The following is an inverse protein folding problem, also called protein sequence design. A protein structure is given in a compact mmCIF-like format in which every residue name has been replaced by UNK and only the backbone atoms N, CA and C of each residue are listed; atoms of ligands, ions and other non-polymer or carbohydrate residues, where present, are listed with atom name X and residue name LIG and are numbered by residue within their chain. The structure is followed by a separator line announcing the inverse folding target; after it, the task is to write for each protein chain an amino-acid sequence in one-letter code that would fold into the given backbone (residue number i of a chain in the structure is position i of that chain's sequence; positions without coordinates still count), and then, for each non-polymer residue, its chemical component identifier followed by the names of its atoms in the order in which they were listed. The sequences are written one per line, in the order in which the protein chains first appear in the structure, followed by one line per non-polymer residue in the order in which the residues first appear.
data_IF_407445259131
#
_entry.id   IF_407445259131
#
_cell.length_a   1.000
_cell.length_b   1.000
_cell.length_c   1.000
_cell.angle_alpha   90.00
_cell.angle_beta   90.00
_cell.angle_gamma   90.00
#
_symmetry.space_group_name_H-M   'P 1'
#
loop_
_entity.id
_entity.type
_entity.pdbx_description
1 polymer ?
#
# COMPACT_ATOMS: atom_id res chain seq x y z
N UNK A 1 -101.01 9.74 -1.67
CA UNK A 1 -102.53 10.25 -1.93
C UNK A 1 -101.93 11.79 -2.41
N UNK A 2 -102.73 12.38 -3.50
CA UNK A 2 -102.67 14.10 -4.04
C UNK A 2 -103.90 14.65 -3.88
N UNK A 3 -104.70 15.33 -3.25
CA UNK A 3 -105.64 16.15 -4.02
C UNK A 3 -105.80 17.54 -5.03
N UNK A 4 -106.51 17.60 -5.81
CA UNK A 4 -106.38 18.77 -7.08
C UNK A 4 -107.37 20.17 -5.69
N UNK A 5 -107.49 19.91 -4.61
CA UNK A 5 -108.33 20.76 -3.74
C UNK A 5 -107.14 21.09 -2.46
N UNK A 6 -105.95 20.59 -1.99
CA UNK A 6 -104.97 20.88 -1.09
C UNK A 6 -103.65 20.53 -1.49
N UNK A 7 -102.61 21.04 -1.67
CA UNK A 7 -101.07 21.15 -1.59
C UNK A 7 -100.66 19.73 -0.69
N UNK A 8 -101.43 19.23 0.58
CA UNK A 8 -100.91 18.53 1.13
C UNK A 8 -101.14 16.97 0.47
N UNK A 9 -99.85 16.24 1.05
CA UNK A 9 -99.86 14.77 0.60
C UNK A 9 -99.84 13.98 1.63
N UNK A 10 -100.62 12.66 1.38
CA UNK A 10 -100.49 11.81 2.70
C UNK A 10 -100.21 10.61 2.04
N UNK A 11 -99.72 9.46 2.79
CA UNK A 11 -99.87 8.07 2.63
C UNK A 11 -101.31 7.67 2.42
N UNK A 12 -101.44 6.30 1.35
CA UNK A 12 -102.67 5.31 1.50
C UNK A 12 -103.75 5.27 2.08
N UNK A 13 -102.82 4.77 3.55
CA UNK A 13 -103.65 4.71 4.65
C UNK A 13 -103.94 5.59 5.54
N UNK A 14 -103.97 7.04 5.63
CA UNK A 14 -104.10 8.23 5.74
C UNK A 14 -105.07 8.93 5.13
N UNK A 15 -105.69 8.65 4.05
CA UNK A 15 -105.88 9.24 2.80
C UNK A 15 -106.87 10.07 3.03
N UNK A 16 -107.98 9.31 4.35
CA UNK A 16 -109.67 10.42 4.68
C UNK A 16 -108.64 11.72 5.50
N UNK A 17 -107.75 12.11 5.84
CA UNK A 17 -107.05 13.08 6.36
C UNK A 17 -106.59 14.14 5.69
N UNK A 18 -106.77 13.98 4.66
CA UNK A 18 -105.82 14.82 3.13
C UNK A 18 -106.87 15.74 2.93
N UNK A 19 -108.41 15.60 2.93
CA UNK A 19 -109.30 16.46 2.76
C UNK A 19 -110.43 16.06 1.94
N UNK A 20 -111.67 16.54 2.48
CA UNK A 20 -113.27 16.23 2.49
C UNK A 20 -113.50 15.76 1.30
N UNK A 21 -112.82 15.86 0.32
CA UNK A 21 -113.51 15.12 -1.32
C UNK A 21 -113.54 13.65 -1.03
N UNK A 22 -114.40 13.23 -1.85
CA UNK A 22 -114.29 11.35 -2.26
C UNK A 22 -113.39 10.79 -2.47
N UNK A 23 -112.99 9.45 -2.22
CA UNK A 23 -112.29 8.83 -3.24
C UNK A 23 -112.11 8.84 -4.39
N UNK A 24 -113.00 9.36 -5.19
CA UNK A 24 -112.52 9.29 -7.17
C UNK A 24 -112.14 10.68 -6.99
N UNK A 25 -111.54 11.94 -6.17
CA UNK A 25 -110.89 12.56 -6.56
C UNK A 25 -109.53 12.57 -6.16
N UNK A 26 -108.78 11.81 -5.39
CA UNK A 26 -107.88 11.35 -5.22
C UNK A 26 -107.04 10.62 -6.13
N UNK A 27 -105.87 11.39 -6.18
CA UNK A 27 -104.78 10.51 -7.07
C UNK A 27 -103.78 9.52 -6.55
N UNK A 28 -103.47 8.85 -6.53
CA UNK A 28 -102.44 7.73 -6.40
C UNK A 28 -101.34 8.13 -6.94
N UNK A 29 -100.33 8.69 -6.61
CA UNK A 29 -99.31 8.99 -7.30
C UNK A 29 -97.90 7.51 -6.82
N UNK A 30 -97.47 7.00 -7.59
CA UNK A 30 -96.23 6.14 -7.54
C UNK A 30 -95.40 7.17 -7.50
N UNK A 31 -94.26 7.11 -6.76
CA UNK A 31 -92.88 7.41 -6.71
C UNK A 31 -91.55 6.81 -7.60
N UNK A 32 -92.13 5.62 -7.42
CA UNK A 32 -91.14 4.32 -8.31
C UNK A 32 -92.18 3.41 -8.45
N UNK A 33 -91.79 2.89 -9.64
CA UNK A 33 -92.18 1.63 -10.19
C UNK A 33 -92.12 0.31 -9.18
N UNK A 34 -92.61 -0.75 -8.65
CA UNK A 34 -92.38 -1.88 -8.33
C UNK A 34 -91.10 -2.44 -8.85
N UNK A 35 -90.80 -2.44 -10.46
CA UNK A 35 -89.65 -2.54 -10.68
C UNK A 35 -88.43 -2.04 -10.33
N UNK A 36 -88.73 -0.71 -9.97
CA UNK A 36 -87.59 0.54 -9.76
C UNK A 36 -87.42 0.06 -7.95
N UNK A 37 -88.32 -0.67 -7.37
CA UNK A 37 -88.00 -0.69 -6.12
C UNK A 37 -87.50 -1.93 -5.89
N UNK A 38 -87.35 -3.07 -6.62
CA UNK A 38 -86.80 -4.04 -6.73
C UNK A 38 -85.55 -3.98 -7.22
N UNK A 39 -85.53 -3.10 -8.33
CA UNK A 39 -84.09 -2.45 -8.00
C UNK A 39 -82.98 -2.10 -7.54
N UNK A 40 -84.09 -1.24 -6.50
CA UNK A 40 -83.13 -0.62 -5.68
C UNK A 40 -82.63 -1.46 -4.13
N UNK A 41 -83.69 -2.34 -4.03
CA UNK A 41 -83.86 -3.22 -3.19
C UNK A 41 -82.85 -4.84 -3.32
N UNK A 42 -83.02 -4.71 -4.51
CA UNK A 42 -81.37 -5.54 -5.18
C UNK A 42 -80.22 -4.79 -5.24
N UNK A 43 -80.11 -3.86 -5.30
CA UNK A 43 -78.47 -2.80 -5.18
C UNK A 43 -78.51 -2.84 -3.83
N UNK A 44 -79.15 -2.28 -3.13
CA UNK A 44 -79.04 -2.03 -1.39
C UNK A 44 -78.47 -3.66 -0.89
N UNK A 45 -79.09 -4.89 -1.32
CA UNK A 45 -79.18 -6.23 -0.30
C UNK A 45 -77.16 -6.17 -1.20
N UNK A 46 -77.64 -6.18 -2.73
CA UNK A 46 -76.31 -6.54 -2.89
C UNK A 46 -74.68 -5.67 -2.54
N UNK A 47 -75.09 -4.28 -2.48
CA UNK A 47 -74.31 -3.74 -1.21
C UNK A 47 -74.09 -3.81 0.13
N UNK A 48 -75.01 -4.24 1.07
CA UNK A 48 -74.85 -4.87 2.27
C UNK A 48 -74.57 -6.38 2.50
N UNK A 49 -73.86 -7.30 1.25
CA UNK A 49 -73.62 -8.14 1.55
C UNK A 49 -72.19 -7.94 0.70
N UNK A 50 -71.73 -7.01 0.21
CA UNK A 50 -70.52 -6.77 -0.13
C UNK A 50 -69.19 -7.01 1.20
N UNK A 51 -69.81 -6.56 2.71
CA UNK A 51 -68.75 -6.87 3.72
C UNK A 51 -68.58 -8.60 4.17
N UNK A 52 -69.44 -9.72 4.04
CA UNK A 52 -69.77 -10.38 4.20
C UNK A 52 -69.12 -11.04 3.20
N UNK A 53 -69.41 -11.11 1.82
CA UNK A 53 -69.01 -11.80 0.86
C UNK A 53 -67.18 -11.43 0.28
N UNK A 54 -66.97 -10.25 1.09
CA UNK A 54 -65.55 -10.08 1.09
C UNK A 54 -64.64 -10.72 2.18
N UNK A 55 -65.26 -10.92 3.15
CA UNK A 55 -64.78 -11.48 4.76
C UNK A 55 -64.79 -13.18 3.93
N UNK A 56 -65.87 -13.64 3.35
CA UNK A 56 -66.04 -15.15 2.36
C UNK A 56 -64.60 -15.26 1.95
N UNK A 57 -64.58 -14.20 0.93
CA UNK A 57 -62.95 -14.34 -0.03
C UNK A 57 -62.00 -14.38 0.97
N UNK A 58 -61.76 -13.62 1.93
CA UNK A 58 -60.15 -13.93 3.27
C UNK A 58 -60.06 -14.93 3.48
N UNK A 59 -61.41 -15.50 4.17
CA UNK A 59 -61.01 -16.86 4.37
C UNK A 59 -60.94 -18.25 3.88
N UNK A 60 -61.67 -18.03 2.70
CA UNK A 60 -61.28 -19.15 1.73
C UNK A 60 -59.81 -18.98 1.68
N UNK A 61 -59.34 -17.74 0.92
CA UNK A 61 -57.87 -17.37 0.75
C UNK A 61 -56.65 -17.99 1.28
N UNK A 62 -57.10 -17.72 3.05
CA UNK A 62 -56.53 -18.29 4.37
C UNK A 62 -57.03 -19.83 4.30
N UNK A 63 -57.92 -20.33 4.39
CA UNK A 63 -58.15 -21.82 4.02
C UNK A 63 -57.50 -22.85 2.85
N UNK A 64 -57.23 -22.06 1.87
CA UNK A 64 -57.06 -22.84 0.51
C UNK A 64 -55.24 -22.95 0.60
N UNK A 65 -54.81 -22.21 1.18
CA UNK A 65 -53.14 -22.46 1.74
C UNK A 65 -52.68 -21.55 3.00
N UNK A 66 -51.93 -22.91 4.07
CA UNK A 66 -50.89 -22.32 5.04
C UNK A 66 -50.64 -21.19 5.05
N UNK A 67 -49.82 -20.83 3.70
CA UNK A 67 -49.24 -19.40 3.87
C UNK A 67 -49.38 -19.17 2.24
N UNK A 68 -50.26 -17.66 3.25
CA UNK A 68 -51.31 -16.59 1.95
C UNK A 68 -49.91 -16.24 1.48
N UNK A 69 -49.97 -16.10 -0.50
CA UNK A 69 -48.97 -15.23 -1.39
C UNK A 69 -49.30 -13.65 -0.33
N UNK A 70 -48.58 -12.88 0.02
CA UNK A 70 -48.54 -11.31 0.44
C UNK A 70 -49.06 -10.82 -1.36
N UNK A 71 -48.77 -11.54 -1.84
CA UNK A 71 -49.31 -10.03 -3.66
C UNK A 71 -51.15 -10.08 -3.31
N UNK A 72 -51.63 -11.48 -3.14
CA UNK A 72 -53.13 -11.73 -2.89
C UNK A 72 -53.46 -11.01 -1.44
N UNK A 73 -52.26 -11.05 -0.18
CA UNK A 73 -53.19 -10.26 0.71
C UNK A 73 -53.46 -8.63 0.84
N UNK A 74 -52.06 -8.12 -0.20
CA UNK A 74 -52.45 -6.82 -0.73
C UNK A 74 -53.80 -6.47 -1.80
N UNK A 75 -53.96 -7.65 -2.29
CA UNK A 75 -55.21 -7.19 -3.28
C UNK A 75 -56.65 -7.18 -2.51
N UNK A 76 -56.29 -8.09 -1.97
CA UNK A 76 -57.79 -8.54 -0.49
C UNK A 76 -57.58 -7.08 0.43
N UNK A 77 -57.06 -6.71 0.78
CA UNK A 77 -56.55 -5.24 1.72
C UNK A 77 -57.13 -4.44 0.77
N UNK A 78 -56.84 -3.63 -0.40
CA UNK A 78 -56.83 -3.02 -1.37
C UNK A 78 -58.45 -3.04 -1.94
N UNK A 79 -58.83 -4.66 -1.51
CA UNK A 79 -60.40 -4.88 -2.26
C UNK A 79 -61.42 -4.31 -1.09
N UNK A 80 -61.01 -4.77 0.57
CA UNK A 80 -61.50 -4.36 1.80
C UNK A 80 -61.58 -2.70 1.50
N UNK A 81 -60.74 -1.75 1.63
CA UNK A 81 -60.17 -0.49 1.53
C UNK A 81 -61.31 0.47 0.70
N UNK A 82 -62.02 -0.19 -0.29
CA UNK A 82 -63.01 0.15 -1.20
C UNK A 82 -64.22 0.15 -0.49
N UNK A 83 -64.70 -0.56 0.12
CA UNK A 83 -65.79 -1.32 0.71
C UNK A 83 -66.35 -0.24 1.69
N UNK A 84 -67.25 1.26 1.43
CA UNK A 84 -67.86 1.48 2.31
C UNK A 84 -68.51 1.59 3.85
N UNK A 85 -67.85 0.53 4.30
CA UNK A 85 -68.96 -0.08 5.11
C UNK A 85 -67.58 -0.82 6.20
N UNK A 86 -67.81 -0.55 7.45
CA UNK A 86 -66.90 -1.10 8.24
C UNK A 86 -66.73 -2.57 8.23
N UNK A 87 -65.73 -2.83 8.58
CA UNK A 87 -64.97 -4.54 8.09
C UNK A 87 -64.16 -4.97 9.56
N UNK A 88 -64.82 -5.69 10.51
CA UNK A 88 -63.54 -5.84 11.98
C UNK A 88 -62.59 -6.50 11.11
N UNK A 89 -62.36 -7.54 10.27
CA UNK A 89 -61.37 -8.25 9.91
C UNK A 89 -60.61 -7.10 9.10
N UNK A 90 -60.58 -6.01 8.34
CA UNK A 90 -60.09 -5.19 7.91
C UNK A 90 -58.60 -4.79 8.45
N UNK A 91 -58.86 -4.17 9.76
CA UNK A 91 -58.03 -3.75 10.79
C UNK A 91 -56.90 -4.79 11.04
N UNK A 92 -57.04 -6.25 11.80
CA UNK A 92 -55.85 -6.93 11.55
C UNK A 92 -55.37 -7.37 10.29
N UNK A 93 -55.80 -7.86 9.17
CA UNK A 93 -55.25 -8.08 7.80
C UNK A 93 -54.57 -6.88 7.22
N UNK A 94 -55.19 -5.36 7.63
CA UNK A 94 -53.83 -4.29 7.73
C UNK A 94 -52.47 -4.30 8.18
N UNK A 95 -52.58 -4.75 9.62
CA UNK A 95 -51.58 -4.51 10.22
C UNK A 95 -50.56 -6.02 9.89
N UNK A 96 -51.00 -7.18 9.72
CA UNK A 96 -50.73 -8.39 8.96
C UNK A 96 -50.05 -7.79 7.80
N UNK A 97 -50.22 -7.31 6.88
CA UNK A 97 -49.91 -7.02 5.51
C UNK A 97 -48.57 -5.62 5.78
N UNK A 98 -48.68 -4.89 6.92
CA UNK A 98 -47.88 -4.24 6.90
C UNK A 98 -46.33 -4.30 7.45
N UNK A 99 -46.41 -5.63 8.70
CA UNK A 99 -45.71 -6.27 8.92
C UNK A 99 -45.36 -6.93 7.97
N UNK A 100 -45.40 -8.01 7.06
CA UNK A 100 -45.23 -8.55 5.95
C UNK A 100 -44.38 -7.60 4.72
N UNK A 101 -44.91 -6.58 5.07
CA UNK A 101 -44.27 -5.02 3.74
C UNK A 101 -42.74 -4.64 4.57
N UNK A 102 -42.82 -4.80 5.88
CA UNK A 102 -41.82 -4.11 6.70
C UNK A 102 -40.67 -4.95 6.32
N UNK A 103 -40.92 -6.46 6.35
CA UNK A 103 -40.13 -7.77 6.35
C UNK A 103 -39.78 -7.87 4.47
N UNK A 104 -40.56 -7.62 3.77
CA UNK A 104 -39.84 -7.65 2.38
C UNK A 104 -39.04 -6.33 2.63
N UNK A 105 -39.24 -5.57 3.28
CA UNK A 105 -38.45 -4.32 2.78
C UNK A 105 -37.12 -4.43 3.08
N UNK A 106 -36.97 -5.12 4.45
CA UNK A 106 -35.66 -5.43 5.01
C UNK A 106 -34.78 -6.58 4.28
N UNK A 107 -35.92 -7.89 4.03
CA UNK A 107 -35.63 -8.81 3.22
C UNK A 107 -34.72 -7.93 2.09
N UNK A 108 -35.44 -7.42 1.00
CA UNK A 108 -34.91 -6.70 0.04
C UNK A 108 -33.32 -5.95 -0.14
N UNK A 109 -33.23 -5.46 1.49
CA UNK A 109 -31.65 -4.94 1.41
C UNK A 109 -30.50 -6.02 1.78
N UNK A 110 -30.99 -7.15 1.61
CA UNK A 110 -30.09 -8.53 2.01
C UNK A 110 -29.88 -8.93 0.45
N UNK A 111 -31.15 -8.96 -0.43
CA UNK A 111 -31.06 -9.59 -1.79
C UNK A 111 -30.47 -8.78 -2.49
N UNK A 112 -30.89 -7.28 -2.77
CA UNK A 112 -30.39 -6.56 -3.99
C UNK A 112 -28.71 -5.72 -3.46
N UNK A 113 -28.50 -5.68 -2.41
CA UNK A 113 -27.03 -5.35 -1.96
C UNK A 113 -26.14 -6.26 -3.14
N UNK A 114 -26.18 -5.24 -4.24
CA UNK A 114 -25.37 -4.98 -5.23
C UNK A 114 -24.50 -3.28 -5.58
N UNK A 115 -23.52 -3.22 -5.14
CA UNK A 115 -22.26 -2.22 -6.02
C UNK A 115 -23.09 -0.91 -5.65
N UNK A 116 -24.70 -0.46 -5.89
CA UNK A 116 -25.23 0.70 -5.99
C UNK A 116 -25.03 1.56 -4.67
N UNK A 117 -24.93 0.89 -3.30
CA UNK A 117 -24.47 1.51 -2.15
C UNK A 117 -23.65 1.84 -1.88
N UNK A 118 -21.94 0.91 -2.44
CA UNK A 118 -20.96 1.60 -2.39
C UNK A 118 -20.63 2.64 -3.05
N UNK A 119 -21.11 3.15 -4.01
CA UNK A 119 -20.93 4.62 -4.28
C UNK A 119 -21.72 5.35 -3.35
N UNK A 120 -22.89 5.27 -3.24
CA UNK A 120 -23.78 6.32 -2.03
C UNK A 120 -23.13 6.65 -0.85
N UNK A 121 -22.55 5.45 -0.34
CA UNK A 121 -21.80 5.35 1.21
C UNK A 121 -20.29 6.10 0.97
N UNK A 122 -19.85 6.10 -0.31
CA UNK A 122 -18.16 6.91 -0.35
C UNK A 122 -18.19 8.25 -0.66
N UNK A 123 -19.33 8.85 -0.99
CA UNK A 123 -20.07 10.18 -1.33
C UNK A 123 -20.43 10.85 0.11
N UNK A 124 -21.17 9.96 1.04
CA UNK A 124 -21.34 10.14 2.35
C UNK A 124 -20.46 10.03 3.01
N UNK A 125 -19.24 9.40 3.10
CA UNK A 125 -18.22 8.89 3.97
C UNK A 125 -17.02 10.09 3.67
N UNK A 126 -16.98 10.84 2.42
CA UNK A 126 -16.13 11.64 1.86
C UNK A 126 -16.94 13.28 2.81
N UNK A 127 -18.18 12.81 3.42
CA UNK A 127 -18.59 14.55 3.93
C UNK A 127 -18.36 14.69 5.83
N UNK A 128 -17.55 13.26 6.29
CA UNK A 128 -17.80 13.61 7.37
C UNK A 128 -18.87 13.27 8.53
N UNK A 129 -20.30 13.21 8.47
CA UNK A 129 -21.23 13.10 8.95
C UNK A 129 -21.35 12.35 9.74
N UNK A 130 -22.09 12.57 11.08
CA UNK A 130 -22.40 11.39 12.30
C UNK A 130 -23.82 10.39 11.63
N UNK A 131 -24.05 11.11 10.11
CA UNK A 131 -25.07 10.33 9.85
C UNK A 131 -23.80 8.79 8.63
N UNK A 132 -22.63 9.09 8.58
CA UNK A 132 -22.01 8.25 8.11
C UNK A 132 -21.57 7.46 8.70
N UNK A 133 -21.21 7.16 9.83
CA UNK A 133 -20.69 6.47 11.05
C UNK A 133 -22.26 5.86 11.36
N UNK A 134 -23.16 6.51 11.50
CA UNK A 134 -24.42 5.39 11.39
C UNK A 134 -25.03 4.64 10.43
N UNK A 135 -24.43 4.92 8.92
CA UNK A 135 -24.57 4.79 7.70
C UNK A 135 -23.78 2.81 7.98
N UNK A 136 -22.35 2.74 8.55
CA UNK A 136 -21.68 1.95 8.29
C UNK A 136 -21.79 0.90 9.16
N UNK A 137 -22.52 1.65 10.65
CA UNK A 137 -22.73 0.40 11.77
C UNK A 137 -23.93 -0.24 10.79
N UNK A 138 -25.10 0.26 10.32
CA UNK A 138 -26.07 -0.08 9.56
C UNK A 138 -25.51 -1.86 8.43
N UNK A 139 -24.43 -0.72 7.99
CA UNK A 139 -23.79 -1.97 6.74
C UNK A 139 -22.66 -2.83 7.52
N UNK A 140 -22.26 -2.84 8.70
CA UNK A 140 -21.99 -3.51 9.42
C UNK A 140 -23.02 -4.81 9.80
N UNK A 141 -24.24 -4.51 10.00
CA UNK A 141 -25.38 -5.27 10.85
C UNK A 141 -25.61 -6.10 9.35
N UNK A 142 -25.93 -5.80 8.49
CA UNK A 142 -26.55 -6.03 7.70
C UNK A 142 -25.37 -7.35 6.76
N UNK A 143 -24.37 -7.19 6.85
CA UNK A 143 -22.94 -8.23 6.65
C UNK A 143 -22.91 -9.66 7.42
N UNK A 144 -23.83 -9.53 9.35
CA UNK A 144 -24.21 -10.97 9.61
C UNK A 144 -25.32 -11.56 8.77
N UNK A 145 -24.53 -12.85 8.85
CA UNK A 145 -25.30 -14.39 8.38
C UNK A 145 -26.51 -14.57 9.44
N UNK A 146 -25.79 -14.34 10.62
CA UNK A 146 -27.06 -14.59 11.78
C UNK A 146 -28.17 -13.85 11.52
N UNK A 147 -28.38 -12.58 10.55
CA UNK A 147 -29.83 -11.63 10.64
C UNK A 147 -30.57 -12.21 9.24
N UNK A 148 -29.93 -12.46 8.11
CA UNK A 148 -30.73 -13.47 7.14
C UNK A 148 -31.41 -14.93 7.72
N UNK A 149 -30.44 -15.33 9.00
CA UNK A 149 -31.37 -16.57 9.35
C UNK A 149 -32.23 -15.99 10.54
N UNK A 150 -32.10 -14.90 11.10
CA UNK A 150 -33.35 -14.60 11.79
C UNK A 150 -34.16 -13.92 10.87
N UNK A 151 -34.57 -13.88 9.89
CA UNK A 151 -35.18 -13.28 8.82
C UNK A 151 -35.93 -14.38 8.38
N UNK A 152 -35.24 -15.52 7.73
CA UNK A 152 -36.07 -16.52 7.47
C UNK A 152 -37.09 -17.15 8.50
N UNK A 153 -36.64 -17.14 10.07
CA UNK A 153 -37.42 -17.70 10.73
C UNK A 153 -38.38 -17.03 11.27
N UNK A 154 -38.46 -14.95 11.20
CA UNK A 154 -39.37 -14.70 10.96
C UNK A 154 -40.88 -14.86 10.08
N UNK A 155 -40.10 -15.17 8.95
CA UNK A 155 -40.98 -15.61 7.51
C UNK A 155 -41.82 -16.94 7.86
N UNK A 156 -41.06 -17.67 8.44
CA UNK A 156 -41.63 -19.16 8.94
C UNK A 156 -42.82 -18.76 9.84
N UNK A 157 -42.43 -17.49 11.17
CA UNK A 157 -43.26 -17.62 11.86
C UNK A 157 -44.03 -16.72 11.64
N UNK A 158 -44.54 -15.56 10.47
CA UNK A 158 -45.36 -14.90 10.05
C UNK A 158 -46.56 -15.78 8.93
N UNK A 159 -46.04 -17.09 8.62
CA UNK A 159 -46.57 -17.99 7.92
C UNK A 159 -47.05 -17.69 6.33
N UNK A 160 -46.82 -16.34 5.83
CA UNK A 160 -46.29 -16.14 4.53
C UNK A 160 -46.09 -16.47 3.55
N UNK A 161 -46.31 -16.28 2.02
CA UNK A 161 -45.11 -16.52 0.91
C UNK A 161 -45.35 -15.61 0.00
N UNK A 162 -43.93 -14.90 -0.57
CA UNK A 162 -43.33 -13.86 -1.57
C UNK A 162 -42.48 -14.86 -1.80
N UNK A 163 -42.22 -14.09 -3.07
CA UNK A 163 -40.65 -14.45 -3.79
C UNK A 163 -39.46 -14.19 -3.28
N UNK A 164 -39.43 -12.65 -2.70
CA UNK A 164 -38.23 -12.99 -1.75
C UNK A 164 -37.99 -13.63 -0.37
N UNK A 165 -38.67 -14.53 -0.23
CA UNK A 165 -38.27 -15.11 0.67
C UNK A 165 -37.43 -16.97 0.22
N UNK A 166 -37.72 -17.05 -1.15
CA UNK A 166 -37.35 -18.17 -1.82
C UNK A 166 -35.75 -17.42 -2.20
N UNK A 167 -35.82 -16.41 -2.82
CA UNK A 167 -34.87 -15.80 -2.87
C UNK A 167 -33.29 -15.47 -1.68
N UNK A 168 -34.08 -15.33 -0.64
CA UNK A 168 -33.25 -15.06 0.67
C UNK A 168 -32.83 -16.79 1.16
N UNK A 169 -33.53 -17.61 1.13
CA UNK A 169 -33.45 -19.01 1.22
C UNK A 169 -32.47 -19.15 0.30
N UNK A 170 -32.47 -19.40 -1.18
CA UNK A 170 -31.14 -19.89 -1.79
C UNK A 170 -30.10 -18.97 -1.40
N UNK A 171 -30.09 -17.80 -1.52
CA UNK A 171 -28.53 -17.24 -0.81
C UNK A 171 -28.04 -17.43 0.68
N UNK A 172 -29.05 -17.91 1.71
CA UNK A 172 -28.71 -18.77 2.84
C UNK A 172 -28.13 -20.14 2.39
N UNK A 173 -28.89 -20.80 2.00
CA UNK A 173 -28.30 -22.18 1.24
C UNK A 173 -26.79 -22.00 0.60
N UNK A 174 -26.80 -21.13 -0.32
CA UNK A 174 -25.43 -21.11 -0.85
C UNK A 174 -24.41 -20.32 -0.01
N UNK A 175 -24.26 -19.62 1.00
CA UNK A 175 -23.67 -19.17 1.73
C UNK A 175 -23.31 -20.31 2.53
N UNK A 176 -24.43 -21.54 3.21
CA UNK A 176 -24.09 -22.54 3.87
C UNK A 176 -23.11 -23.65 3.11
N UNK A 177 -23.48 -23.72 1.89
CA UNK A 177 -22.87 -24.76 1.08
C UNK A 177 -21.10 -23.75 0.90
N UNK A 178 -20.93 -22.73 0.50
CA UNK A 178 -19.29 -22.21 0.54
C UNK A 178 -19.01 -22.11 2.04
N UNK A 179 -19.79 -22.21 3.04
CA UNK A 179 -18.72 -22.52 4.32
C UNK A 179 -18.25 -23.96 4.53
N UNK A 180 -19.40 -24.99 4.28
CA UNK A 180 -18.84 -26.18 4.07
C UNK A 180 -17.84 -26.60 2.82
N UNK A 181 -17.97 -26.37 1.69
CA UNK A 181 -16.45 -25.98 0.91
C UNK A 181 -15.27 -25.45 1.64
N UNK A 182 -15.43 -24.36 2.24
CA UNK A 182 -14.38 -23.62 2.54
C UNK A 182 -13.76 -24.34 4.27
N UNK A 183 -14.52 -25.12 4.75
CA UNK A 183 -14.46 -25.76 5.95
C UNK A 183 -13.67 -27.09 5.17
N UNK A 184 -13.90 -27.60 4.32
CA UNK A 184 -13.16 -28.68 3.91
C UNK A 184 -12.11 -28.32 2.88
N UNK A 185 -11.83 -27.23 2.46
CA UNK A 185 -10.60 -26.62 1.70
C UNK A 185 -9.32 -26.34 3.14
N UNK A 186 -10.21 -25.68 4.19
CA UNK A 186 -8.98 -25.54 5.12
C UNK A 186 -8.66 -26.68 6.28
N UNK A 187 -9.03 -28.05 5.90
CA UNK A 187 -8.86 -29.20 6.15
C UNK A 187 -8.00 -30.13 5.66
N UNK A 188 -7.72 -29.73 4.12
CA UNK A 188 -7.00 -30.19 2.55
C UNK A 188 -6.35 -29.53 2.32
N UNK A 189 -6.13 -28.71 2.81
CA UNK A 189 -5.06 -27.21 2.23
C UNK A 189 -3.61 -27.58 1.42
N UNK A 190 -3.27 -29.19 1.90
CA UNK A 190 -2.09 -29.74 1.51
C UNK A 190 -2.26 -30.43 -0.11
N UNK A 191 -3.47 -29.93 -0.79
CA UNK A 191 -3.97 -30.57 -1.92
C UNK A 191 -4.35 -29.87 -3.01
N UNK A 192 -4.42 -28.05 -2.13
CA UNK A 192 -5.01 -27.52 -3.25
C UNK A 192 -3.92 -26.40 -3.60
N UNK A 193 -4.22 -26.29 -4.56
CA UNK A 193 -3.68 -25.07 -5.53
C UNK A 193 -3.88 -23.84 -4.77
N UNK A 194 -2.90 -21.98 -5.12
CA UNK A 194 -2.90 -21.34 -4.51
C UNK A 194 -4.30 -20.60 -5.51
N UNK A 195 -4.50 -20.96 -6.89
CA UNK A 195 -5.81 -20.63 -7.51
C UNK A 195 -6.97 -21.10 -7.37
N UNK A 196 -6.78 -22.12 -6.68
CA UNK A 196 -8.45 -23.12 -6.24
C UNK A 196 -8.88 -21.83 -4.84
N UNK A 197 -8.04 -21.26 -4.01
CA UNK A 197 -8.20 -20.68 -2.71
C UNK A 197 -8.64 -19.24 -3.36
N UNK A 198 -7.71 -18.71 -4.35
CA UNK A 198 -8.42 -17.46 -4.81
C UNK A 198 -9.58 -17.45 -5.02
N UNK A 199 -9.65 -18.22 -5.97
CA UNK A 199 -11.21 -18.47 -6.45
C UNK A 199 -12.46 -18.94 -5.11
N UNK A 200 -12.14 -19.37 -4.60
CA UNK A 200 -12.91 -19.88 -3.52
C UNK A 200 -13.16 -18.29 -2.20
N UNK A 201 -12.34 -17.61 -2.22
CA UNK A 201 -12.06 -16.91 -1.41
C UNK A 201 -12.95 -15.38 -2.49
N UNK A 202 -12.52 -15.35 -3.77
CA UNK A 202 -13.46 -14.54 -4.64
C UNK A 202 -14.95 -14.91 -4.53
N UNK A 203 -15.65 -16.04 -4.72
CA UNK A 203 -16.87 -16.77 -4.43
C UNK A 203 -17.16 -15.82 -3.39
N UNK A 204 -16.52 -16.20 -1.66
CA UNK A 204 -16.78 -15.48 -0.53
C UNK A 204 -17.11 -14.46 -0.58
N UNK A 205 -16.36 -13.80 -1.29
CA UNK A 205 -16.68 -12.08 -1.05
C UNK A 205 -17.85 -11.60 -1.67
N UNK A 206 -18.35 -12.64 -2.88
CA UNK A 206 -19.60 -12.14 -4.14
C UNK A 206 -20.43 -12.35 -2.97
N UNK A 207 -20.39 -12.99 -2.15
CA UNK A 207 -21.81 -13.00 -0.81
C UNK A 207 -21.73 -11.37 -0.22
N UNK A 208 -21.33 -11.06 -0.23
CA UNK A 208 -20.99 -9.75 0.56
C UNK A 208 -21.64 -9.49 2.05
N UNK A 209 -21.09 -10.49 2.46
CA UNK A 209 -21.02 -10.78 4.23
C UNK A 209 -20.16 -11.31 4.98
N UNK A 210 -19.51 -10.84 6.07
CA UNK A 210 -18.91 -11.41 6.68
C UNK A 210 -18.83 -12.82 7.16
N UNK A 211 -17.61 -13.27 6.83
CA UNK A 211 -17.64 -15.45 7.05
C UNK A 211 -16.60 -15.11 7.39
N UNK A 212 -16.23 -15.59 8.38
CA UNK A 212 -14.36 -15.82 9.28
C UNK A 212 -13.82 -17.11 8.53
N UNK A 213 -14.57 -17.54 7.92
CA UNK A 213 -14.22 -18.96 6.86
C UNK A 213 -13.44 -18.44 5.67
N UNK A 214 -13.90 -17.29 5.46
CA UNK A 214 -12.83 -16.01 4.16
C UNK A 214 -11.71 -15.44 4.99
N UNK A 215 -12.11 -15.17 6.06
CA UNK A 215 -10.73 -14.84 6.71
C UNK A 215 -9.88 -15.74 7.02
N UNK A 216 -9.89 -16.89 7.13
CA UNK A 216 -9.64 -17.89 7.64
C UNK A 216 -8.23 -18.42 5.89
N UNK A 217 -9.18 -18.75 5.02
CA UNK A 217 -8.62 -19.19 3.64
C UNK A 217 -7.55 -17.94 3.48
N UNK A 218 -8.08 -16.46 3.66
CA UNK A 218 -6.80 -15.42 3.44
C UNK A 218 -5.74 -16.07 4.08
N UNK A 219 -6.32 -16.13 4.97
CA UNK A 219 -4.87 -16.20 6.05
C UNK A 219 -3.98 -17.53 5.36
N UNK A 220 -4.70 -18.51 5.34
CA UNK A 220 -4.07 -19.52 5.05
C UNK A 220 -3.28 -19.43 3.38
N UNK A 221 -4.54 -19.07 2.28
CA UNK A 221 -3.81 -18.74 0.78
C UNK A 221 -2.54 -17.43 0.83
N UNK A 222 -2.22 -16.53 1.98
CA UNK A 222 -1.27 -15.64 2.24
C UNK A 222 0.18 -16.73 2.99
N UNK A 223 0.01 -17.41 3.76
CA UNK A 223 0.90 -18.51 4.15
C UNK A 223 1.29 -19.32 2.81
N UNK A 224 0.45 -19.81 2.16
CA UNK A 224 0.79 -20.61 1.11
C UNK A 224 1.91 -20.10 -0.36
N UNK A 225 1.22 -18.39 -0.67
CA UNK A 225 2.37 -17.60 -1.24
C UNK A 225 3.42 -17.38 -0.41
N UNK A 226 3.56 -17.18 0.54
CA UNK A 226 5.07 -16.83 1.24
C UNK A 226 5.88 -18.28 1.25
N UNK A 227 5.26 -19.78 1.19
CA UNK A 227 6.05 -20.63 1.28
C UNK A 227 5.99 -20.72 -0.27
N UNK A 228 5.64 -20.59 -1.54
CA UNK A 228 5.89 -20.49 -3.03
C UNK A 228 6.95 -19.58 -3.35
N UNK A 229 6.71 -18.02 -2.81
CA UNK A 229 7.82 -17.27 -2.85
C UNK A 229 9.24 -17.66 -2.24
N UNK A 230 9.06 -17.90 -0.78
CA UNK A 230 10.36 -18.59 -0.09
C UNK A 230 11.23 -19.84 -1.65
N UNK A 231 9.99 -20.40 -1.90
CA UNK A 231 10.94 -21.69 -2.54
C UNK A 231 11.30 -21.40 -3.98
N UNK A 232 10.95 -20.28 -4.47
CA UNK A 232 11.94 -19.24 -5.73
C UNK A 232 12.54 -18.48 -5.22
N UNK A 233 12.77 -18.42 -4.35
CA UNK A 233 13.48 -17.39 -3.50
C UNK A 233 14.94 -18.62 -3.31
N UNK A 234 14.49 -19.34 -2.88
CA UNK A 234 15.94 -20.58 -2.63
C UNK A 234 16.70 -21.06 -3.64
N UNK A 235 16.77 -20.82 -4.88
CA UNK A 235 17.14 -20.23 -6.22
C UNK A 235 17.98 -19.32 -6.67
N UNK A 236 17.85 -18.40 -5.93
CA UNK A 236 18.50 -16.86 -6.09
C UNK A 236 19.39 -16.28 -4.72
N UNK A 237 20.21 -15.60 -5.22
CA UNK A 237 20.78 -15.00 -4.24
C UNK A 237 20.28 -13.76 -4.05
N UNK A 238 20.09 -13.86 -2.43
CA UNK A 238 19.12 -12.70 -1.46
C UNK A 238 20.23 -12.11 -0.64
N UNK A 239 20.17 -10.61 -0.25
CA UNK A 239 20.62 -10.09 0.56
C UNK A 239 20.26 -10.39 2.11
N UNK A 240 21.58 -10.08 3.19
CA UNK A 240 20.56 -10.41 4.40
C UNK A 240 19.46 -9.50 4.55
N UNK A 241 19.37 -8.92 4.40
CA UNK A 241 18.39 -7.69 4.45
C UNK A 241 17.03 -8.41 4.13
N UNK A 242 16.94 -9.26 2.64
CA UNK A 242 16.08 -9.55 2.09
C UNK A 242 15.62 -11.21 2.75
N UNK A 243 16.63 -11.78 3.36
CA UNK A 243 16.43 -12.39 3.88
C UNK A 243 15.92 -12.55 5.48
N UNK A 244 16.33 -11.90 5.89
CA UNK A 244 15.82 -11.35 7.12
C UNK A 244 13.93 -10.66 7.36
N UNK A 245 13.78 -9.55 6.34
CA UNK A 245 12.62 -9.36 5.92
C UNK A 245 11.68 -10.63 5.46
N UNK A 246 11.97 -11.82 4.83
CA UNK A 246 11.25 -12.67 4.28
C UNK A 246 11.07 -13.34 5.92
N UNK A 247 12.18 -14.09 6.77
CA UNK A 247 11.46 -14.49 7.93
C UNK A 247 10.61 -14.18 8.73
N UNK A 248 10.98 -12.42 8.56
CA UNK A 248 9.69 -11.77 9.35
C UNK A 248 8.27 -11.73 9.12
N UNK A 249 8.14 -11.27 7.48
CA UNK A 249 7.15 -12.29 7.02
C UNK A 249 6.69 -13.46 7.10
N UNK A 250 7.15 -14.56 7.49
CA UNK A 250 7.03 -15.75 7.42
C UNK A 250 6.74 -15.55 9.21
N UNK A 251 6.65 -15.28 10.09
CA UNK A 251 6.61 -14.89 11.49
C UNK A 251 5.44 -14.27 11.56
N UNK A 252 5.05 -13.04 10.63
CA UNK A 252 3.87 -12.50 10.85
C UNK A 252 2.85 -13.46 10.32
N UNK A 253 2.66 -14.30 9.40
CA UNK A 253 2.17 -14.99 9.29
C UNK A 253 2.07 -16.40 9.92
N UNK A 254 2.50 -15.93 10.81
CA UNK A 254 2.57 -17.76 11.86
C UNK A 254 3.08 -18.91 11.00
N UNK A 255 3.85 -18.83 10.56
CA UNK A 255 4.67 -19.93 9.76
C UNK A 255 5.10 -20.56 10.99
N UNK A 256 5.21 -21.99 10.78
CA UNK A 256 5.63 -23.17 12.23
C UNK A 256 7.51 -22.84 11.75
N UNK A 257 7.96 -22.56 12.80
CA UNK A 257 9.34 -22.73 12.70
C UNK A 257 9.91 -24.41 12.08
N UNK A 258 9.13 -25.23 12.36
CA UNK A 258 10.04 -26.61 11.44
C UNK A 258 9.21 -26.52 10.27
N UNK A 259 8.53 -25.57 9.11
CA UNK A 259 8.70 -25.61 7.60
C UNK A 259 10.20 -25.32 7.13
N UNK A 260 10.19 -26.14 6.36
CA UNK A 260 11.05 -26.91 5.57
C UNK A 260 12.18 -25.28 5.26
N UNK A 261 11.32 -24.25 4.22
CA UNK A 261 11.58 -23.09 3.61
C UNK A 261 11.87 -22.20 5.28
N UNK A 262 11.09 -21.96 6.07
CA UNK A 262 11.65 -21.03 7.31
C UNK A 262 12.75 -21.60 7.88
N UNK A 263 13.13 -22.75 8.22
CA UNK A 263 14.64 -23.54 8.75
C UNK A 263 15.19 -23.35 8.23
N UNK A 264 15.41 -23.29 6.48
CA UNK A 264 16.25 -22.98 5.69
C UNK A 264 17.04 -21.63 5.76
N UNK A 265 15.88 -20.54 5.68
CA UNK A 265 16.58 -19.10 5.81
C UNK A 265 16.51 -19.07 7.05
N UNK A 266 16.34 -19.50 8.27
CA UNK A 266 16.86 -19.27 9.64
C UNK A 266 18.19 -19.65 9.53
N UNK A 267 18.78 -20.90 8.61
CA UNK A 267 19.95 -21.09 8.71
C UNK A 267 20.93 -20.29 8.08
N UNK A 268 20.11 -19.86 7.02
CA UNK A 268 21.10 -19.21 6.11
C UNK A 268 21.31 -17.38 6.70
N UNK A 269 20.55 -17.06 7.34
CA UNK A 269 20.41 -15.58 8.18
C UNK A 269 21.46 -15.96 9.08
N UNK A 270 21.50 -17.33 9.94
CA UNK A 270 22.80 -17.18 10.76
C UNK A 270 24.20 -17.45 10.42
N UNK A 271 24.04 -17.83 9.07
CA UNK A 271 25.52 -18.03 8.28
C UNK A 271 25.90 -16.34 7.73
N UNK A 272 24.84 -15.49 7.32
CA UNK A 272 25.06 -14.60 7.28
C UNK A 272 25.26 -13.54 8.59
N UNK A 273 24.71 -13.65 9.48
CA UNK A 273 25.35 -12.94 10.75
C UNK A 273 26.39 -13.12 11.24
N UNK A 274 26.63 -14.98 10.67
CA UNK A 274 28.62 -14.54 11.40
C UNK A 274 28.88 -14.40 10.58
N UNK A 275 28.69 -14.48 9.34
CA UNK A 275 29.60 -14.08 8.03
C UNK A 275 30.17 -12.15 8.34
N UNK A 276 28.75 -11.28 9.02
CA UNK A 276 28.99 -10.04 9.26
C UNK A 276 30.14 -9.28 10.32
N UNK A 277 29.62 -10.86 11.69
CA UNK A 277 30.52 -10.45 12.29
C UNK A 277 32.07 -10.42 12.18
N UNK A 278 32.11 -11.07 12.03
CA UNK A 278 33.67 -11.93 11.52
C UNK A 278 34.41 -10.64 10.26
N UNK A 279 33.22 -10.35 9.79
CA UNK A 279 33.63 -9.18 8.50
C UNK A 279 34.10 -7.59 9.44
N UNK A 280 32.80 -7.53 10.48
CA UNK A 280 33.41 -6.30 11.32
C UNK A 280 34.43 -6.23 12.37
N UNK A 281 34.78 -7.59 13.04
CA UNK A 281 36.02 -8.09 13.45
C UNK A 281 36.91 -7.60 12.81
N UNK A 282 37.74 -8.45 11.69
CA UNK A 282 38.18 -7.79 10.82
C UNK A 282 38.68 -6.38 10.42
N UNK A 283 37.36 -6.06 10.06
CA UNK A 283 37.90 -4.17 10.07
C UNK A 283 38.11 -3.68 11.34
N UNK A 284 38.32 -4.19 12.33
CA UNK A 284 38.23 -3.36 13.69
C UNK A 284 39.45 -3.71 14.08
N UNK A 285 40.28 -4.56 13.25
CA UNK A 285 41.81 -4.91 13.69
C UNK A 285 42.64 -3.92 12.82
N UNK A 286 43.64 -3.43 13.70
CA UNK A 286 44.78 -2.56 13.29
C UNK A 286 45.43 -3.04 11.78
N UNK A 287 45.55 -4.20 11.62
CA UNK A 287 46.41 -5.19 11.25
C UNK A 287 45.38 -6.22 10.55
N UNK A 288 45.22 -5.73 9.05
CA UNK A 288 43.90 -7.02 8.90
C UNK A 288 45.00 -7.74 7.64
N UNK A 289 44.86 -9.26 7.61
CA UNK A 289 45.65 -9.78 6.59
C UNK A 289 44.59 -10.00 5.72
N UNK A 290 45.40 -9.62 4.16
CA UNK A 290 44.91 -9.78 3.08
C UNK A 290 44.00 -10.73 2.95
N UNK A 291 44.65 -12.32 2.68
CA UNK A 291 44.12 -13.15 2.59
C UNK A 291 42.73 -13.75 3.29
N UNK A 292 42.84 -13.31 4.40
CA UNK A 292 41.51 -13.36 5.42
C UNK A 292 40.22 -12.61 4.87
N UNK A 293 40.43 -11.57 4.86
CA UNK A 293 39.42 -10.26 3.92
C UNK A 293 39.10 -10.84 2.24
N UNK A 294 39.98 -11.59 1.43
CA UNK A 294 40.37 -12.11 0.51
C UNK A 294 39.23 -13.67 0.79
N UNK A 295 39.52 -14.24 1.37
CA UNK A 295 38.61 -15.28 1.89
C UNK A 295 37.35 -14.65 2.17
N UNK A 296 37.27 -14.00 2.72
CA UNK A 296 35.84 -13.66 3.68
C UNK A 296 34.78 -13.25 2.36
N UNK A 297 35.23 -12.01 1.35
CA UNK A 297 34.56 -11.97 0.05
C UNK A 297 34.21 -12.65 -1.05
N UNK A 298 35.53 -13.88 -0.87
CA UNK A 298 34.79 -14.96 -2.11
C UNK A 298 33.64 -15.66 -1.05
N UNK A 299 33.81 -15.82 0.27
CA UNK A 299 32.40 -16.60 1.02
C UNK A 299 30.90 -16.01 0.57
N UNK A 300 30.82 -14.45 0.10
CA UNK A 300 29.94 -13.69 -0.03
C UNK A 300 28.82 -14.12 -1.07
N UNK A 301 29.38 -14.28 -2.05
CA UNK A 301 28.73 -15.50 -3.47
C UNK A 301 28.11 -15.90 -3.16
N UNK A 302 27.89 -16.58 -1.91
CA UNK A 302 27.84 -18.16 -1.67
C UNK A 302 26.50 -17.70 -0.30
N UNK A 303 26.47 -16.89 0.43
CA UNK A 303 25.83 -16.59 1.63
C UNK A 303 24.92 -15.14 1.48
N UNK A 304 24.15 -14.99 2.22
CA UNK A 304 23.41 -13.59 2.51
C UNK A 304 24.29 -12.79 3.26
N UNK A 305 25.08 -11.89 2.89
CA UNK A 305 25.39 -10.76 3.13
C UNK A 305 24.71 -9.65 3.58
N UNK A 306 25.06 -9.23 3.81
CA UNK A 306 24.91 -6.88 3.85
C UNK A 306 25.41 -6.42 3.05
N UNK A 307 25.06 -5.52 1.97
CA UNK A 307 25.39 -4.84 0.72
C UNK A 307 26.57 -4.02 1.20
N UNK A 308 26.17 -2.99 2.37
CA UNK A 308 27.20 -1.88 2.75
C UNK A 308 28.62 -2.81 3.18
N UNK A 309 28.37 -3.32 4.00
CA UNK A 309 29.58 -4.36 5.33
C UNK A 309 30.48 -5.27 3.71
N UNK A 310 30.03 -5.89 2.68
CA UNK A 310 30.32 -6.62 1.75
C UNK A 310 31.11 -4.76 0.91
N UNK A 311 30.37 -4.07 0.84
CA UNK A 311 31.04 -2.81 -0.42
C UNK A 311 32.29 -2.59 0.51
N UNK A 312 32.48 -2.20 1.76
CA UNK A 312 33.38 -1.90 2.64
C UNK A 312 34.64 -2.52 2.30
N UNK A 313 34.51 -3.97 2.38
CA UNK A 313 35.04 -5.36 2.43
C UNK A 313 36.01 -5.38 1.48
N UNK A 314 35.11 -4.46 0.43
CA UNK A 314 35.45 -5.06 -0.92
C UNK A 314 36.59 -3.40 -1.55
N UNK A 315 36.17 -2.13 -0.79
CA UNK A 315 36.82 -1.17 -1.10
C UNK A 315 38.26 -1.48 -0.36
N UNK A 316 38.73 -1.89 1.01
CA UNK A 316 39.78 -1.87 1.61
C UNK A 316 40.87 -3.37 0.98
N UNK A 317 39.82 -4.22 0.10
CA UNK A 317 40.67 -4.82 -0.42
C UNK A 317 40.83 -4.22 -2.00
N UNK A 318 40.55 -3.61 -2.70
CA UNK A 318 40.56 -2.40 -3.90
C UNK A 318 41.71 -2.00 -3.72
N UNK A 319 41.32 -1.13 -2.45
CA UNK A 319 42.91 -0.20 -1.75
C UNK A 319 44.29 -1.00 -1.89
N UNK A 320 44.12 -1.79 -0.87
CA UNK A 320 45.47 -2.82 -0.69
C UNK A 320 45.96 -3.41 -1.79
N UNK A 321 44.65 -4.17 -3.10
CA UNK A 321 45.12 -4.30 -4.42
C UNK A 321 45.87 -3.11 -5.45
N UNK A 322 45.40 -1.93 -5.22
CA UNK A 322 46.19 -0.62 -5.85
C UNK A 322 47.45 -0.23 -5.46
N UNK A 323 46.98 0.11 -3.85
CA UNK A 323 48.72 -0.11 -3.55
C UNK A 323 49.95 -1.28 -3.44
N UNK A 324 49.43 -2.03 -3.97
CA UNK A 324 50.31 -3.49 -4.22
C UNK A 324 50.38 -3.26 -5.28
N UNK A 325 49.83 -2.71 -6.47
CA UNK A 325 50.06 -2.46 -7.73
C UNK A 325 51.04 -1.35 -8.18
N UNK A 326 50.63 -0.19 -6.95
CA UNK A 326 51.87 0.69 -7.45
C UNK A 326 53.11 0.50 -6.63
N UNK A 327 53.30 -0.32 -5.67
CA UNK A 327 54.19 -0.59 -5.43
C UNK A 327 55.22 -1.33 -5.89
N UNK A 328 54.54 -2.36 -6.85
CA UNK A 328 54.98 -3.07 -7.76
C UNK A 328 55.50 -2.29 -9.00
N UNK A 329 54.80 -1.28 -9.38
CA UNK A 329 55.05 -0.42 -10.59
C UNK A 329 56.16 0.24 -10.47
N UNK A 330 56.31 0.92 -8.86
CA UNK A 330 57.26 1.88 -8.41
C UNK A 330 59.25 1.01 -8.45
N UNK A 331 58.57 -0.32 -7.76
CA UNK A 331 59.89 -1.51 -8.13
C UNK A 331 60.40 -1.58 -9.90
N UNK A 332 59.73 -1.60 -10.45
CA UNK A 332 59.79 -1.90 -11.66
C UNK A 332 60.26 -0.48 -12.40
N UNK A 333 59.84 0.23 -12.28
CA UNK A 333 60.56 1.61 -12.63
C UNK A 333 61.90 2.13 -12.12
N UNK A 334 61.85 1.56 -10.97
CA UNK A 334 63.29 2.07 -10.24
C UNK A 334 64.78 1.19 -10.46
N UNK A 335 64.13 -0.01 -11.27
CA UNK A 335 64.94 -0.73 -12.01
C UNK A 335 65.45 -0.22 -13.66
N UNK A 336 64.78 0.60 -14.31
CA UNK A 336 64.87 1.23 -15.73
C UNK A 336 66.36 1.68 -15.69
N UNK A 337 66.90 1.17 -17.01
CA UNK A 337 68.71 1.65 -16.89
C UNK A 337 68.53 3.41 -17.15
N UNK A 338 67.32 4.18 -17.50
CA UNK A 338 67.07 5.82 -17.84
C UNK A 338 66.83 6.08 -17.02
N UNK A 339 67.66 6.98 -16.27
CA UNK A 339 67.38 7.90 -14.97
C UNK A 339 65.80 8.91 -14.85
N UNK A 340 65.36 9.34 -16.43
CA UNK A 340 64.51 10.07 -16.48
C UNK A 340 63.37 9.17 -16.37
N UNK A 341 63.28 8.07 -16.48
CA UNK A 341 62.12 7.18 -16.46
C UNK A 341 62.36 6.45 -15.07
N UNK A 342 62.75 6.53 -14.17
CA UNK A 342 62.64 6.47 -13.23
C UNK A 342 61.50 7.23 -11.98
N UNK A 343 61.27 6.26 -10.71
CA UNK A 343 60.23 6.87 -10.06
C UNK A 343 60.76 8.07 -9.18
N UNK A 344 60.01 9.40 -9.09
CA UNK A 344 60.32 10.56 -8.65
C UNK A 344 60.19 10.57 -7.02
N UNK A 345 61.11 11.15 -6.15
CA UNK A 345 60.37 11.65 -4.67
C UNK A 345 59.07 11.27 -4.26
N UNK A 346 59.10 12.25 -4.88
CA UNK A 346 57.19 12.54 -4.90
C UNK A 346 56.30 11.60 -5.00
N UNK A 347 56.26 10.78 -6.29
CA UNK A 347 55.73 9.69 -6.36
C UNK A 347 55.60 8.57 -5.14
N UNK A 348 57.05 8.36 -4.97
CA UNK A 348 56.91 7.43 -4.26
C UNK A 348 56.30 7.94 -2.48
N UNK A 349 56.73 8.97 -2.28
CA UNK A 349 55.87 9.92 -0.90
C UNK A 349 54.26 10.02 -1.37
N UNK A 350 53.98 9.94 -2.31
CA UNK A 350 51.97 10.03 -2.05
C UNK A 350 52.15 8.88 -2.00
N UNK A 351 52.79 7.46 -2.60
CA UNK A 351 52.29 6.43 -2.36
C UNK A 351 52.56 5.75 -0.88
N UNK A 352 53.72 6.19 -0.54
CA UNK A 352 54.08 6.10 1.16
C UNK A 352 52.94 6.68 2.26
N UNK A 353 52.29 7.59 1.77
CA UNK A 353 51.22 8.79 2.45
C UNK A 353 49.75 7.20 2.08
N UNK A 354 49.89 7.10 1.38
CA UNK A 354 48.56 6.46 0.83
C UNK A 354 48.78 4.98 1.59
N UNK A 355 49.83 4.28 1.85
CA UNK A 355 49.87 3.14 2.82
C UNK A 355 49.70 3.40 4.13
N UNK A 356 49.73 4.55 4.48
CA UNK A 356 50.08 5.17 5.78
C UNK A 356 48.17 4.75 6.74
N UNK A 357 47.42 5.32 5.35
CA UNK A 357 46.05 5.13 5.66
C UNK A 357 45.46 3.34 5.39
N UNK A 358 46.07 2.64 5.37
CA UNK A 358 45.69 1.29 5.11
C UNK A 358 45.97 0.73 6.58
N UNK A 359 44.60 -0.20 6.44
CA UNK A 359 44.94 -0.94 7.50
C UNK A 359 45.96 -2.20 7.34
N UNK A 360 46.81 -2.82 6.18
CA UNK A 360 47.35 -3.26 6.15
C UNK A 360 48.71 -2.89 5.28
N UNK A 361 49.60 -3.26 5.92
CA UNK A 361 51.05 -3.29 4.50
C UNK A 361 51.35 -4.51 3.84
N UNK A 362 50.85 -4.02 2.86
CA UNK A 362 51.21 -4.75 1.33
C UNK A 362 53.05 -5.05 1.42
N UNK A 363 52.87 -6.45 0.96
CA UNK A 363 54.42 -6.71 0.50
C UNK A 363 54.89 -5.85 -0.72
N UNK A 364 56.44 -5.30 0.04
CA UNK A 364 57.56 -4.50 -0.76
C UNK A 364 57.51 -3.37 0.09
N UNK A 365 56.45 -2.73 1.25
CA UNK A 365 55.96 -1.65 1.98
C UNK A 365 57.53 -1.03 2.93
N UNK A 366 57.78 -2.56 3.11
CA UNK A 366 59.48 -2.82 4.16
C UNK A 366 60.67 -1.84 3.48
N UNK A 367 60.94 -2.59 1.94
CA UNK A 367 62.27 -1.74 0.62
C UNK A 367 61.44 -0.28 0.59
N UNK A 368 60.30 0.06 0.25
CA UNK A 368 59.91 1.16 0.02
C UNK A 368 60.82 2.28 1.21
N UNK A 369 60.05 1.94 2.64
CA UNK A 369 60.33 2.52 3.94
C UNK A 369 62.31 2.92 3.96
N UNK A 370 62.59 1.89 3.37
CA UNK A 370 63.85 1.86 3.48
C UNK A 370 64.56 2.48 2.59
N UNK A 371 64.06 2.64 1.42
CA UNK A 371 64.47 3.64 -0.01
C UNK A 371 64.15 4.90 0.35
N UNK A 372 62.79 5.18 1.20
CA UNK A 372 62.34 6.46 1.82
C UNK A 372 63.24 7.41 1.93
N UNK A 373 63.79 6.40 3.60
CA UNK A 373 64.89 7.09 4.57
C UNK A 373 66.08 7.34 3.94
N UNK A 374 66.34 6.57 2.53
CA UNK A 374 68.06 6.71 2.44
C UNK A 374 67.52 7.59 1.09
N UNK A 375 67.13 8.39 1.07
CA UNK A 375 66.41 9.34 0.08
C UNK A 375 66.18 10.87 0.63
N UNK A 376 65.97 10.60 2.18
CA UNK A 376 65.42 11.55 3.21
C UNK A 376 66.93 12.11 3.88
N UNK A 377 67.76 10.73 3.99
CA UNK A 377 69.24 11.36 4.65
C UNK A 377 70.17 11.89 3.81
N UNK A 378 69.70 11.68 1.96
CA UNK A 378 70.24 12.34 0.94
C UNK A 378 70.12 13.34 1.25
N UNK A 379 68.80 13.70 0.92
CA UNK A 379 68.13 15.59 1.07
C UNK A 379 68.70 16.09 2.70
N UNK A 380 68.99 15.32 3.27
CA UNK A 380 69.07 15.85 4.67
C UNK A 380 70.58 16.30 4.56
N UNK A 381 71.64 15.33 3.95
CA UNK A 381 72.83 15.77 3.46
C UNK A 381 73.18 16.97 2.26
N UNK A 382 72.44 17.29 1.70
CA UNK A 382 72.61 18.01 0.43
C UNK A 382 72.39 19.03 1.32
N UNK A 383 70.77 19.34 1.84
CA UNK A 383 70.27 20.81 3.07
C UNK A 383 71.65 21.46 3.84
N UNK A 384 72.50 20.27 4.07
CA UNK A 384 73.66 21.03 4.81
C UNK A 384 74.42 21.46 4.00
N UNK A 385 74.91 20.44 2.53
CA UNK A 385 75.99 21.28 1.68
C UNK A 385 75.34 22.35 0.78
N UNK A 386 74.13 22.38 0.82
CA UNK A 386 73.41 23.46 -0.03
C UNK A 386 72.82 24.72 0.81
N UNK A 387 73.21 25.19 2.07
CA UNK A 387 72.52 25.52 3.15
C UNK A 387 71.07 26.15 3.53
N UNK A 388 70.13 24.77 2.50
CA UNK A 388 68.65 25.02 2.59
C UNK A 388 68.61 24.58 3.09
N UNK A 389 67.80 24.25 4.40
CA UNK A 389 67.26 23.25 5.44
C UNK A 389 65.97 22.62 4.94
N UNK A 390 65.29 22.62 4.54
CA UNK A 390 64.08 22.18 3.64
C UNK A 390 63.72 21.82 2.26
N UNK A 391 64.65 22.09 1.67
CA UNK A 391 64.53 21.82 0.10
C UNK A 391 64.15 20.19 0.07
N UNK A 392 62.63 20.13 -0.99
CA UNK A 392 62.75 19.28 -1.41
C UNK A 392 63.73 18.25 -2.65
N UNK A 393 63.82 17.50 -3.34
CA UNK A 393 64.83 16.92 -4.03
C UNK A 393 64.91 17.12 -5.51
N UNK A 394 64.01 18.15 -5.91
CA UNK A 394 63.31 18.64 -7.42
C UNK A 394 63.99 20.16 -7.10
N UNK A 395 63.84 20.70 -6.07
CA UNK A 395 64.63 22.19 -5.32
C UNK A 395 65.78 22.08 -5.81
N UNK A 396 66.71 21.18 -4.42
CA UNK A 396 67.87 20.82 -4.99
C UNK A 396 68.15 20.75 -6.09
N UNK A 397 67.87 19.73 -7.34
CA UNK A 397 67.64 19.37 -8.36
C UNK A 397 67.71 20.78 -8.99
N UNK A 398 66.84 21.59 -8.96
CA UNK A 398 66.39 23.09 -9.51
C UNK A 398 67.91 23.88 -9.24
N UNK A 399 68.33 23.34 -8.00
CA UNK A 399 69.58 24.89 -7.74
C UNK A 399 70.49 24.12 -8.42
N UNK A 400 71.19 23.17 -8.68
CA UNK A 400 72.30 22.15 -9.20
C UNK A 400 72.11 22.84 -10.59
N UNK A 401 70.92 22.70 -11.18
CA UNK A 401 71.13 23.18 -12.75
C UNK A 401 70.97 24.72 -12.56
N UNK A 402 70.51 25.10 -11.87
CA UNK A 402 71.08 26.78 -12.00
C UNK A 402 72.37 26.76 -11.52
N UNK A 403 73.43 26.06 -10.89
CA UNK A 403 74.63 26.36 -10.29
C UNK A 403 75.16 25.95 -12.01
N UNK A 404 75.05 24.88 -12.26
CA UNK A 404 75.65 24.34 -13.87
C UNK A 404 74.87 25.12 -14.72
N UNK A 405 74.33 25.67 -15.00
CA UNK A 405 73.58 26.92 -15.99
C UNK A 405 74.60 28.05 -15.84
N UNK A 406 74.41 28.89 -14.55
CA UNK A 406 75.06 29.82 -14.50
C UNK A 406 76.85 29.44 -14.97
N UNK A 407 76.92 28.32 -14.06
CA UNK A 407 78.98 28.01 -14.92
C UNK A 407 78.81 28.09 -16.17
N UNK A 408 78.17 27.78 -17.26
CA UNK A 408 77.80 27.78 -18.33
C UNK A 408 77.63 28.55 -19.26
N UNK A 409 77.16 29.83 -18.75
CA UNK A 409 76.77 30.74 -19.02
C UNK A 409 76.92 31.78 -18.32
N UNK A 410 78.29 32.14 -17.74
CA UNK A 410 79.11 32.68 -16.92
C UNK A 410 79.14 34.03 -17.65
N UNK A 411 78.98 34.38 -19.00
CA UNK A 411 79.27 35.29 -19.92
C UNK A 411 78.20 35.98 -20.24
N UNK A 412 76.98 35.02 -20.53
CA UNK A 412 75.46 35.75 -21.27
C UNK A 412 74.99 36.45 -19.50
N UNK A 413 74.51 37.62 -19.12
CA UNK A 413 73.62 38.06 -18.14
C UNK A 413 72.35 38.14 -18.59
N UNK A 414 71.91 37.95 -19.83
CA UNK A 414 70.48 37.95 -20.50
C UNK A 414 69.93 36.41 -20.04
N UNK A 415 70.68 35.49 -20.30
CA UNK A 415 69.93 33.91 -20.14
C UNK A 415 70.12 33.82 -18.44
N UNK A 416 70.20 34.68 -17.39
CA UNK A 416 70.16 34.24 -15.82
C UNK A 416 69.13 33.22 -15.37
N UNK A 417 69.43 32.17 -15.30
CA UNK A 417 68.23 31.49 -14.42
C UNK A 417 67.74 31.81 -13.05
N UNK A 418 66.50 32.41 -13.11
CA UNK A 418 65.69 32.45 -12.05
C UNK A 418 66.10 31.67 -10.77
N UNK A 419 66.38 32.72 -9.80
CA UNK A 419 66.27 31.57 -8.56
C UNK A 419 64.87 30.60 -8.32
N UNK A 420 65.32 29.23 -8.23
CA UNK A 420 63.82 28.53 -7.95
C UNK A 420 63.60 29.37 -6.78
N UNK A 421 61.45 29.21 -6.98
CA UNK A 421 60.79 29.74 -6.21
C UNK A 421 60.71 28.21 -4.80
N UNK A 422 60.41 28.57 -4.05
CA UNK A 422 60.22 27.07 -3.01
C UNK A 422 58.29 27.10 -3.33
N UNK A 423 57.98 25.57 -4.11
CA UNK A 423 56.78 25.70 -4.86
C UNK A 423 55.85 25.58 -3.25
N UNK A 424 56.10 25.58 -2.25
CA UNK A 424 55.25 25.02 -1.08
C UNK A 424 54.74 26.74 0.03
N UNK A 425 55.44 27.68 -0.63
CA UNK A 425 55.24 29.07 0.36
C UNK A 425 55.02 30.41 0.01
N UNK A 426 54.45 29.90 -1.57
CA UNK A 426 53.97 30.69 -2.88
C UNK A 426 52.90 30.77 -3.44
N UNK A 427 51.93 29.97 -3.62
CA UNK A 427 51.10 29.59 -4.79
C UNK A 427 49.95 30.62 -4.45
N UNK A 428 50.21 31.92 -3.72
CA UNK A 428 48.96 32.52 -2.82
C UNK A 428 49.58 34.25 -2.91
N UNK A 429 50.85 34.38 -3.13
CA UNK A 429 51.17 35.73 -2.92
C UNK A 429 51.28 36.35 -4.44
N UNK A 430 50.13 37.10 -4.88
CA UNK A 430 50.59 38.10 -6.31
C UNK A 430 52.28 38.90 -5.94
N UNK A 431 53.42 38.97 -6.47
CA UNK A 431 53.90 39.57 -6.21
C UNK A 431 53.97 41.27 -6.96
N UNK A 432 53.00 41.92 -5.86
CA UNK A 432 53.05 43.21 -6.60
C UNK A 432 54.12 44.10 -6.40
N UNK A 433 54.75 44.69 -7.37
CA UNK A 433 56.14 45.39 -7.41
C UNK A 433 55.51 46.57 -6.22
N UNK A 434 56.40 47.75 -6.22
CA UNK A 434 56.41 48.89 -5.47
C UNK A 434 56.08 50.07 -5.73
N UNK A 435 54.40 50.12 -5.47
CA UNK A 435 53.52 51.16 -6.51
C UNK A 435 52.25 51.02 -5.69
N UNK A 436 51.82 51.75 -4.71
CA UNK A 436 51.01 52.47 -4.32
C UNK A 436 49.80 51.41 -3.84
N UNK A 437 49.46 52.05 -2.14
CA UNK A 437 48.14 51.52 -1.11
C UNK A 437 47.28 51.91 -1.95
N UNK A 438 46.00 51.07 -2.49
CA UNK A 438 44.73 50.77 -2.14
C UNK A 438 44.51 49.42 -1.41
N UNK A 439 43.92 49.69 0.16
CA UNK A 439 43.36 48.56 0.90
C UNK A 439 41.96 48.09 -0.31
N UNK A 440 42.24 47.16 -1.37
CA UNK A 440 41.07 46.46 -1.51
C UNK A 440 41.17 44.92 -1.17
N UNK A 441 40.37 44.31 -0.84
CA UNK A 441 39.80 42.94 -0.66
C UNK A 441 40.20 42.13 -1.48
N UNK A 442 41.51 41.15 -1.67
CA UNK A 442 41.70 40.30 -2.70
C UNK A 442 40.13 39.47 -3.39
N UNK A 443 39.77 40.20 -4.45
CA UNK A 443 38.94 40.02 -5.30
C UNK A 443 39.10 38.41 -5.30
N UNK A 444 38.06 37.68 -4.76
CA UNK A 444 38.30 36.36 -4.81
C UNK A 444 37.82 35.49 -6.42
N UNK A 445 38.57 34.74 -7.17
CA UNK A 445 38.49 34.27 -8.09
C UNK A 445 38.28 33.01 -8.43
N UNK A 446 37.02 32.90 -8.98
CA UNK A 446 36.06 31.56 -8.88
C UNK A 446 36.23 30.60 -10.02
N UNK A 447 36.64 31.18 -11.00
CA UNK A 447 36.37 30.54 -12.15
C UNK A 447 37.62 29.66 -12.99
N UNK A 448 38.25 29.34 -13.67
CA UNK A 448 39.17 28.97 -14.37
C UNK A 448 39.66 29.76 -15.36
N UNK A 449 38.72 31.00 -15.81
CA UNK A 449 39.56 31.87 -16.86
C UNK A 449 40.08 32.54 -15.96
N UNK A 450 40.35 32.94 -14.38
CA UNK A 450 40.50 33.55 -13.27
C UNK A 450 40.00 35.14 -13.53
N UNK A 451 39.04 35.36 -13.94
CA UNK A 451 38.43 36.46 -14.23
C UNK A 451 37.62 36.89 -12.40
N UNK A 452 37.44 38.35 -12.59
CA UNK A 452 36.74 38.26 -11.44
C UNK A 452 34.79 38.18 -11.48
N UNK A 453 34.36 37.96 -10.54
CA UNK A 453 32.63 37.60 -10.57
C UNK A 453 31.94 38.28 -11.59
N UNK A 454 31.10 37.49 -12.58
CA UNK A 454 30.69 38.69 -13.29
C UNK A 454 29.67 37.80 -13.98
N UNK A 455 28.18 38.42 -13.35
CA UNK A 455 26.90 37.62 -13.90
C UNK A 455 26.80 36.11 -13.06
N UNK A 456 25.96 35.60 -13.28
CA UNK A 456 25.31 34.33 -13.13
C UNK A 456 26.30 33.20 -13.04
N UNK A 457 26.71 32.93 -11.88
CA UNK A 457 28.13 31.68 -11.93
C UNK A 457 27.35 30.53 -11.25
N UNK A 458 27.80 29.31 -11.45
CA UNK A 458 27.18 27.91 -11.00
C UNK A 458 28.30 27.11 -10.35
N UNK A 459 28.05 26.94 -9.28
CA UNK A 459 28.64 26.28 -8.63
C UNK A 459 28.83 24.46 -8.89
N UNK A 460 29.46 23.67 -9.15
CA UNK A 460 29.45 22.73 -8.92
C UNK A 460 29.55 22.05 -8.07
N UNK A 461 28.05 21.40 -7.52
CA UNK A 461 28.22 20.45 -6.22
C UNK A 461 29.00 19.39 -6.02
N UNK A 462 29.68 18.68 -6.85
CA UNK A 462 30.56 17.58 -6.79
C UNK A 462 32.20 18.16 -6.51
N UNK A 463 32.78 19.25 -7.14
CA UNK A 463 34.13 19.48 -7.11
C UNK A 463 34.34 20.98 -6.62
N UNK A 464 33.43 21.72 -6.19
CA UNK A 464 32.85 22.68 -5.91
C UNK A 464 33.72 24.46 -6.64
N UNK A 465 34.08 23.73 -8.00
CA UNK A 465 34.55 24.59 -8.81
C UNK A 465 33.31 25.41 -9.66
N UNK A 466 33.70 26.97 -9.81
CA UNK A 466 32.50 28.15 -10.79
C UNK A 466 33.36 27.98 -11.70
#
# INVERSE_FOLDING_TARGET
MTCACTSNVTCPTHYKDICDCGPSKLTLRLRYSDESLIDIDTKATERANLPKAWVSKLEKSVADSPRPQLKLLRTLLTEGDRIPYPIPELAPLREFVERCNEWVEEATNYITRKQQNRRKNEKAWRKGTAKAAELEERDKEHRKVENIIKLLAEADMLEFDCPEIDQLRERADAIQDFRQRAKSALTTHGHLTTGAFEELIEHGKGFNVDLVETEELEKVLRQLKWIENARECRGRYLSLQDVTELIAEGVELAIPDNDEQMTHFKSQKIAGDMWEAKAKELMSVEIVHFQQLEALSGQASTLPVSRETLSQVDQILNKQREAHRQIISLYQRSQLPNPDDRPKYKDVREVMDSLAELHSKPTGTIDLEKEQKRHEDWMRRGKKLFGKANAPLHILLIHMQYVENRNQACFNLEDRPRTPVEPSSREHSPIGGPGEASRGRPREVFCICRAPEAGMMIECEVCHEW
#
